data_IF_735769030942
#
_entry.id   IF_735769030942
#
_cell.length_a   1.000
_cell.length_b   1.000
_cell.length_c   1.000
_cell.angle_alpha   90.00
_cell.angle_beta   90.00
_cell.angle_gamma   90.00
#
_symmetry.space_group_name_H-M   'P 1'
#
loop_
_entity.id
_entity.type
_entity.pdbx_description
1 polymer ?
#
# COMPACT_ATOMS: atom_id res chain seq x y z
N UNK A 1 11.44 4.66 20.00
CA UNK A 1 11.97 5.59 19.89
C UNK A 1 11.93 6.16 18.53
N UNK A 2 11.88 7.35 17.77
CA UNK A 2 11.69 7.43 16.28
C UNK A 2 13.07 7.53 16.21
N UNK A 3 13.87 7.31 14.85
CA UNK A 3 15.51 7.47 14.70
C UNK A 3 15.73 8.48 13.76
N UNK A 4 14.54 9.38 13.75
CA UNK A 4 14.70 10.53 12.92
C UNK A 4 15.32 11.51 13.88
N UNK A 5 16.40 12.08 13.19
CA UNK A 5 17.07 13.35 13.98
C UNK A 5 16.48 14.84 14.86
N UNK A 6 15.39 14.65 14.53
CA UNK A 6 14.57 16.20 14.91
C UNK A 6 13.36 15.42 16.11
N UNK A 7 13.79 14.20 16.24
CA UNK A 7 13.10 13.79 17.69
C UNK A 7 13.97 13.85 19.01
N UNK A 8 13.55 14.73 20.16
CA UNK A 8 14.19 15.05 21.42
C UNK A 8 12.98 14.78 22.23
N UNK A 9 12.46 13.18 22.45
CA UNK A 9 11.76 12.82 23.88
C UNK A 9 10.11 13.33 23.72
N UNK A 10 10.09 13.80 22.99
CA UNK A 10 8.57 14.25 22.90
C UNK A 10 7.81 13.10 23.16
N UNK A 11 6.36 13.45 23.89
CA UNK A 11 5.64 12.75 24.37
C UNK A 11 4.84 11.78 23.03
N UNK A 12 4.92 10.97 22.30
CA UNK A 12 3.94 10.22 21.26
C UNK A 12 3.51 9.01 21.38
N UNK A 13 3.28 8.05 20.75
CA UNK A 13 2.49 6.85 21.35
C UNK A 13 3.12 5.99 19.74
N UNK A 14 2.84 4.62 19.90
CA UNK A 14 2.41 3.55 19.26
C UNK A 14 1.03 2.68 19.71
N UNK A 15 0.16 2.69 18.51
CA UNK A 15 -1.03 2.27 18.77
C UNK A 15 -0.94 1.12 17.51
N UNK A 16 -1.19 -0.30 18.40
CA UNK A 16 -1.07 -1.51 17.65
C UNK A 16 -2.27 -2.08 18.18
N UNK A 17 -2.94 -2.95 17.08
CA UNK A 17 -4.01 -3.19 17.35
C UNK A 17 -4.26 -5.01 17.83
N UNK A 18 -5.52 -5.97 16.94
CA UNK A 18 -5.54 -7.04 18.00
C UNK A 18 -4.57 -8.21 17.24
N UNK A 19 -5.00 -9.38 17.42
CA UNK A 19 -4.19 -10.39 16.89
C UNK A 19 -3.04 -10.50 15.63
N UNK A 20 -2.30 -9.57 16.04
CA UNK A 20 -0.97 -8.95 15.03
C UNK A 20 -0.13 -10.45 15.62
N UNK A 21 0.59 -10.87 14.46
CA UNK A 21 1.88 -12.18 14.63
C UNK A 21 2.86 -11.10 14.24
N UNK A 22 3.68 -10.84 15.40
CA UNK A 22 4.85 -10.27 15.07
C UNK A 22 6.11 -11.22 15.35
N UNK A 23 7.24 -11.45 14.53
CA UNK A 23 8.16 -12.18 14.45
C UNK A 23 9.27 -11.58 14.91
N UNK A 24 10.04 -12.46 15.56
CA UNK A 24 11.22 -12.18 15.95
C UNK A 24 12.25 -10.86 15.34
N UNK A 25 12.62 -9.84 16.07
CA UNK A 25 12.79 -8.57 15.73
C UNK A 25 12.68 -7.60 15.21
N UNK A 26 11.50 -8.01 15.05
CA UNK A 26 11.16 -7.06 14.47
C UNK A 26 11.22 -5.26 15.41
N UNK A 27 11.30 -4.13 14.87
CA UNK A 27 11.04 -2.72 15.71
C UNK A 27 9.88 -1.98 15.16
N UNK A 28 9.02 -0.80 15.59
CA UNK A 28 7.93 -0.57 15.83
C UNK A 28 8.31 1.14 15.99
N UNK A 29 8.36 2.22 15.60
CA UNK A 29 9.09 3.51 16.56
C UNK A 29 7.34 4.47 16.67
N UNK A 30 7.66 5.02 17.61
CA UNK A 30 6.53 5.46 18.43
C UNK A 30 5.96 7.14 17.26
N UNK A 31 5.47 7.80 17.17
CA UNK A 31 4.86 8.77 16.48
C UNK A 31 6.06 10.15 16.17
N UNK A 32 6.11 11.26 15.75
CA UNK A 32 6.91 12.67 15.87
C UNK A 32 5.60 13.41 15.95
N UNK A 33 5.91 15.03 16.57
CA UNK A 33 4.95 15.83 17.02
C UNK A 33 5.03 16.27 15.47
N UNK A 34 6.15 16.11 14.24
CA UNK A 34 5.63 16.60 13.29
C UNK A 34 4.77 16.24 12.02
N UNK A 35 3.98 14.93 12.63
CA UNK A 35 2.55 14.89 11.92
C UNK A 35 1.70 14.61 13.33
N UNK A 36 0.81 13.77 13.53
CA UNK A 36 -0.02 13.27 14.30
C UNK A 36 0.39 12.70 15.58
N UNK A 37 1.37 12.64 16.16
CA UNK A 37 2.22 12.09 17.02
C UNK A 37 2.01 10.68 17.06
N UNK A 38 1.31 9.95 16.31
CA UNK A 38 1.39 8.48 16.53
C UNK A 38 1.50 7.67 14.93
N UNK A 39 2.23 6.50 15.41
CA UNK A 39 2.79 5.54 14.60
C UNK A 39 1.36 4.52 14.86
N UNK A 40 0.50 4.17 13.97
CA UNK A 40 -0.75 3.28 13.79
C UNK A 40 -0.72 1.97 13.39
N UNK A 41 -0.92 0.70 14.16
CA UNK A 41 -0.92 -0.63 13.59
C UNK A 41 -2.06 -1.02 13.71
N UNK A 42 -2.80 -1.62 12.42
CA UNK A 42 -4.17 -2.43 12.47
C UNK A 42 -4.32 -3.67 13.48
N UNK A 43 -5.24 -4.46 13.18
CA UNK A 43 -5.81 -5.51 13.31
C UNK A 43 -4.95 -7.06 12.45
N UNK A 44 -5.01 -8.48 12.78
CA UNK A 44 -4.90 -9.13 12.30
C UNK A 44 -3.73 -9.54 11.08
N UNK A 45 -2.78 -8.67 11.63
CA UNK A 45 -1.49 -8.46 10.29
C UNK A 45 -0.20 -9.40 10.47
N UNK A 46 0.47 -9.52 9.68
CA UNK A 46 1.65 -10.83 10.14
C UNK A 46 2.90 -9.67 9.39
N UNK A 47 3.44 -9.81 10.54
CA UNK A 47 5.08 -8.87 10.64
C UNK A 47 6.26 -10.37 11.31
N UNK A 48 6.69 -10.43 9.45
CA UNK A 48 7.95 -11.54 9.67
C UNK A 48 9.19 -11.21 10.36
N UNK A 49 10.07 -11.91 10.47
CA UNK A 49 11.40 -11.43 11.37
C UNK A 49 12.31 -10.17 10.74
N UNK A 50 13.04 -9.50 11.57
CA UNK A 50 13.55 -8.37 11.56
C UNK A 50 12.88 -6.99 10.26
N UNK A 51 11.57 -7.04 10.33
CA UNK A 51 10.49 -5.92 9.44
C UNK A 51 10.75 -4.59 10.62
N UNK A 52 11.05 -3.47 9.77
CA UNK A 52 11.23 -1.84 10.71
C UNK A 52 10.08 -1.77 9.87
N UNK A 53 9.10 -1.07 11.33
CA UNK A 53 8.07 -0.27 10.86
C UNK A 53 8.73 1.28 11.26
N UNK A 54 8.69 2.77 10.72
CA UNK A 54 9.73 3.46 11.46
C UNK A 54 8.43 4.62 11.64
N UNK A 55 8.86 5.59 12.29
CA UNK A 55 7.65 6.50 13.05
C UNK A 55 6.56 7.07 11.92
N UNK A 56 5.69 7.11 12.54
CA UNK A 56 4.92 7.91 11.71
C UNK A 56 3.70 6.81 10.81
N UNK A 57 4.30 5.95 10.75
CA UNK A 57 3.79 4.99 9.66
C UNK A 57 2.25 4.41 9.55
N UNK A 58 1.44 4.05 9.10
CA UNK A 58 -0.16 3.83 9.25
C UNK A 58 -0.07 2.27 8.70
N UNK A 59 -0.12 1.33 9.10
CA UNK A 59 -0.98 0.07 8.60
C UNK A 59 -1.79 -0.43 9.04
N UNK A 60 -2.76 -0.88 7.71
CA UNK A 60 -3.91 -1.16 8.19
C UNK A 60 -4.51 -3.02 8.33
N UNK A 61 -4.90 -3.07 8.15
CA UNK A 61 -5.72 -4.49 8.67
C UNK A 61 -5.06 -5.97 7.58
N UNK A 62 -5.02 -7.04 8.11
CA UNK A 62 -4.66 -8.52 7.36
C UNK A 62 -3.51 -7.97 6.35
N UNK A 63 -2.70 -6.91 6.49
CA UNK A 63 -1.40 -7.18 5.60
C UNK A 63 -0.68 -8.30 6.27
N UNK A 64 0.59 -8.46 5.21
CA UNK A 64 1.62 -9.64 5.60
C UNK A 64 2.98 -8.84 4.88
N UNK A 65 3.84 -9.00 5.80
CA UNK A 65 5.04 -7.38 5.45
C UNK A 65 5.93 -8.92 5.91
N UNK A 66 6.59 -9.18 4.87
CA UNK A 66 7.74 -9.92 5.01
C UNK A 66 9.19 -10.02 5.39
N UNK A 67 9.67 -10.79 5.35
CA UNK A 67 11.02 -10.87 6.11
C UNK A 67 12.15 -9.56 5.66
N UNK A 68 12.90 -8.53 6.88
CA UNK A 68 13.48 -7.70 6.74
C UNK A 68 13.28 -6.66 5.43
N UNK A 69 11.97 -6.26 5.29
CA UNK A 69 10.84 -5.15 5.01
C UNK A 69 11.56 -4.12 5.78
N UNK A 70 11.74 -2.71 5.29
CA UNK A 70 12.14 -1.62 5.81
C UNK A 70 10.96 -0.56 5.27
N UNK A 71 9.83 -0.22 5.88
CA UNK A 71 8.73 1.19 6.29
C UNK A 71 9.55 2.29 6.88
N UNK A 72 9.76 3.15 6.01
CA UNK A 72 10.29 4.23 6.42
C UNK A 72 9.25 5.05 6.13
N UNK A 73 9.27 6.85 7.61
CA UNK A 73 8.75 7.44 8.00
C UNK A 73 7.15 7.31 7.01
N UNK A 74 6.31 7.83 8.12
CA UNK A 74 5.02 8.31 7.20
C UNK A 74 4.72 7.37 6.09
N UNK A 75 5.02 6.53 5.77
CA UNK A 75 4.26 5.16 5.05
C UNK A 75 3.11 4.44 5.51
N UNK A 76 2.29 4.01 4.41
CA UNK A 76 0.63 4.14 4.99
C UNK A 76 0.61 2.36 3.45
N UNK A 77 0.13 1.80 4.28
CA UNK A 77 0.14 0.50 3.91
C UNK A 77 -1.61 -0.27 4.21
N UNK A 78 -2.27 -0.45 3.02
CA UNK A 78 -3.72 -0.76 3.57
C UNK A 78 -4.00 -1.87 3.20
N UNK A 79 -5.11 -2.03 3.90
CA UNK A 79 -5.83 -3.23 4.19
C UNK A 79 -5.70 -4.84 3.30
N UNK A 80 -5.07 -4.95 3.98
CA UNK A 80 -4.89 -6.97 2.45
C UNK A 80 -3.61 -6.80 1.76
N UNK A 81 -2.93 -5.82 1.89
CA UNK A 81 -1.62 -5.51 1.12
C UNK A 81 -0.49 -6.32 1.09
N UNK A 82 0.29 -6.68 0.51
CA UNK A 82 1.66 -7.75 0.91
C UNK A 82 2.86 -7.36 0.57
N UNK A 83 3.58 -6.63 1.72
CA UNK A 83 4.93 -6.80 1.32
C UNK A 83 6.33 -7.50 1.27
N UNK A 84 6.62 -8.17 0.00
CA UNK A 84 7.09 -8.80 -0.18
C UNK A 84 9.02 -8.52 0.63
N UNK A 85 9.57 -9.54 1.17
CA UNK A 85 10.99 -9.60 1.37
C UNK A 85 11.89 -8.81 1.20
N UNK A 86 12.65 -8.21 2.01
CA UNK A 86 13.78 -7.45 1.46
C UNK A 86 13.58 -6.16 1.02
N UNK A 87 12.33 -5.64 0.63
CA UNK A 87 11.72 -4.02 0.10
C UNK A 87 11.69 -3.43 1.02
N UNK A 88 12.56 -2.23 0.55
CA UNK A 88 12.37 -0.93 1.47
C UNK A 88 11.61 0.03 0.79
N UNK A 89 10.71 0.63 1.64
CA UNK A 89 9.45 1.80 0.74
C UNK A 89 10.11 3.01 1.54
N UNK A 90 9.86 3.46 0.48
CA UNK A 90 10.61 5.10 0.84
C UNK A 90 9.22 6.41 1.54
N UNK A 91 9.88 7.25 2.34
CA UNK A 91 8.93 7.88 3.41
C UNK A 91 7.85 8.43 2.48
N UNK A 92 6.73 8.53 2.95
CA UNK A 92 5.63 9.02 2.69
C UNK A 92 4.99 8.58 1.37
N UNK A 93 5.39 7.13 1.08
CA UNK A 93 4.40 5.91 -0.26
C UNK A 93 3.31 5.54 0.91
N UNK A 94 2.51 5.50 -0.21
CA UNK A 94 1.24 4.79 0.32
C UNK A 94 1.27 3.59 -0.47
N UNK A 95 1.17 2.07 0.02
CA UNK A 95 1.05 0.51 -0.42
C UNK A 95 -0.88 0.88 -0.33
N UNK A 96 -1.59 0.97 -1.11
CA UNK A 96 -3.16 0.49 -1.51
C UNK A 96 -3.55 -0.47 -1.32
N UNK A 97 -4.56 -0.98 -0.85
CA UNK A 97 -5.36 -2.17 -0.34
C UNK A 97 -5.11 -3.40 -1.58
N UNK A 98 -5.12 -4.61 -0.88
CA UNK A 98 -5.06 -5.84 -1.98
C UNK A 98 -3.82 -5.55 -2.78
N UNK A 99 -2.53 -4.66 -2.17
CA UNK A 99 -1.60 -4.52 -3.87
C UNK A 99 -0.71 -5.60 -3.07
N UNK A 100 0.09 -5.98 -3.78
CA UNK A 100 1.13 -7.13 -3.79
C UNK A 100 2.57 -6.44 -4.13
N UNK A 101 3.07 -6.28 -3.46
CA UNK A 101 5.05 -5.81 -3.99
C UNK A 101 5.75 -6.92 -3.80
N UNK A 102 6.72 -7.64 -4.75
CA UNK A 102 7.59 -8.05 -5.08
C UNK A 102 8.73 -8.09 -3.82
N UNK A 103 9.19 -9.03 -3.57
CA UNK A 103 10.66 -8.87 -2.79
C UNK A 103 11.31 -8.14 -3.50
N UNK A 104 12.44 -7.76 -2.72
CA UNK A 104 13.71 -7.11 -3.04
C UNK A 104 13.56 -5.95 -3.89
N UNK A 105 12.02 -4.96 -3.77
CA UNK A 105 11.95 -3.99 -4.77
C UNK A 105 12.46 -2.93 -3.77
N UNK A 106 12.61 -1.72 -4.79
CA UNK A 106 12.37 -0.17 -4.21
C UNK A 106 11.40 0.64 -4.16
N UNK A 107 10.68 0.82 -3.60
CA UNK A 107 8.95 1.60 -3.66
C UNK A 107 9.18 2.82 -3.21
N UNK A 108 9.30 3.85 -4.21
CA UNK A 108 9.80 5.43 -4.49
C UNK A 108 8.53 6.05 -4.81
N UNK A 109 7.64 5.44 -5.24
CA UNK A 109 5.93 5.84 -5.60
C UNK A 109 5.07 5.21 -4.85
N UNK A 110 4.07 5.63 -4.82
CA UNK A 110 2.67 5.28 -4.64
C UNK A 110 2.16 3.83 -5.09
N UNK A 111 1.84 3.25 -4.55
CA UNK A 111 1.58 1.40 -5.16
C UNK A 111 -0.21 1.51 -5.73
N UNK A 112 -0.63 1.24 -6.58
CA UNK A 112 -2.16 2.07 -6.51
C UNK A 112 -2.99 0.49 -5.89
N UNK A 113 -4.40 0.55 -5.47
CA UNK A 113 -4.70 -0.70 -5.29
C UNK A 113 -5.13 -1.64 -6.12
N UNK A 114 -4.67 -2.92 -5.71
CA UNK A 114 -4.90 -3.83 -6.18
C UNK A 114 -3.43 -4.63 -7.57
N UNK A 115 -2.85 -4.05 -7.45
CA UNK A 115 -1.71 -4.08 -8.48
C UNK A 115 -0.70 -4.62 -7.71
N UNK A 116 -0.17 -5.79 -8.37
CA UNK A 116 1.29 -6.40 -8.82
C UNK A 116 2.53 -5.12 -8.96
N UNK A 117 3.30 -5.28 -8.31
CA UNK A 117 4.68 -4.58 -8.59
C UNK A 117 6.29 -4.90 -8.31
N UNK A 118 7.19 -5.00 -8.63
CA UNK A 118 8.64 -5.85 -7.98
C UNK A 118 9.51 -4.21 -8.53
N UNK A 119 10.63 -4.90 -8.41
CA UNK A 119 12.10 -4.39 -9.19
C UNK A 119 12.20 -2.77 -7.94
N UNK A 120 13.29 -2.61 -9.20
CA UNK A 120 14.40 -1.36 -8.18
C UNK A 120 14.31 -0.35 -9.60
N UNK A 121 14.15 0.22 -9.62
CA UNK A 121 12.78 1.48 -8.92
C UNK A 121 11.50 0.15 -9.25
N UNK A 122 10.50 0.36 -8.20
CA UNK A 122 9.31 -0.90 -8.50
C UNK A 122 8.43 -0.23 -9.59
N UNK A 123 8.36 -1.01 -10.50
CA UNK A 123 7.47 -1.02 -11.64
C UNK A 123 6.03 -1.69 -11.28
N UNK A 124 5.09 -1.24 -12.06
CA UNK A 124 3.72 -2.23 -12.11
C UNK A 124 3.90 -3.71 -13.41
N UNK A 125 3.70 -4.49 -12.83
CA UNK A 125 3.72 -6.35 -13.48
C UNK A 125 2.19 -6.59 -13.98
N UNK A 126 1.31 -5.86 -13.42
CA UNK A 126 -0.32 -6.84 -13.77
C UNK A 126 -1.17 -5.93 -12.35
N UNK A 127 -2.65 -7.04 -12.50
CA UNK A 127 -3.41 -6.79 -11.54
C UNK A 127 -3.25 -8.05 -10.47
N UNK A 128 -3.40 -7.60 -9.36
CA UNK A 128 -3.19 -9.16 -8.14
C UNK A 128 -4.64 -9.67 -8.36
N UNK A 129 -4.83 -10.40 -9.57
CA UNK A 129 -5.65 -11.27 -10.17
C UNK A 129 -5.98 -12.34 -9.41
N UNK A 130 -5.33 -12.78 -8.54
CA UNK A 130 -5.55 -14.34 -7.80
C UNK A 130 -5.76 -13.88 -6.49
N UNK A 131 -4.81 -12.83 -5.76
CA UNK A 131 -5.17 -12.38 -4.69
C UNK A 131 -6.94 -12.18 -4.68
N UNK A 132 -7.47 -10.92 -5.79
CA UNK A 132 -8.67 -10.41 -5.36
C UNK A 132 -9.31 -11.98 -5.69
N UNK A 133 -9.55 -12.89 -6.33
CA UNK A 133 -10.37 -14.11 -6.17
C UNK A 133 -10.20 -14.95 -5.06
N UNK A 134 -9.30 -15.06 -4.59
CA UNK A 134 -9.11 -15.75 -3.16
C UNK A 134 -9.80 -15.09 -2.08
N UNK A 135 -9.47 -13.58 -2.11
CA UNK A 135 -10.80 -12.93 -1.46
C UNK A 135 -12.15 -12.81 -1.32
N UNK A 136 -12.76 -13.34 -3.00
CA UNK A 136 -14.05 -13.25 -3.13
C UNK A 136 -14.70 -12.02 -4.22
N UNK A 137 -13.45 -11.60 -4.54
CA UNK A 137 -13.85 -11.12 -6.06
C UNK A 137 -14.45 -11.56 -6.55
N UNK A 138 -15.96 -11.25 -7.43
CA UNK A 138 -16.38 -11.62 -8.37
C UNK A 138 -15.66 -11.24 -9.80
N UNK A 139 -15.92 -12.79 -10.83
CA UNK A 139 -15.54 -12.16 -11.97
C UNK A 139 -15.26 -10.71 -12.62
N UNK A 140 -16.74 -10.17 -13.01
CA UNK A 140 -17.28 -9.19 -13.19
C UNK A 140 -16.59 -7.70 -12.50
N UNK A 141 -15.69 -7.62 -11.27
CA UNK A 141 -15.41 -6.94 -10.26
C UNK A 141 -13.92 -7.01 -10.75
N UNK A 142 -13.29 -8.19 -11.21
CA UNK A 142 -11.80 -8.75 -11.52
C UNK A 142 -11.76 -8.22 -13.20
N UNK A 143 -12.98 -8.04 -14.04
CA UNK A 143 -12.79 -7.52 -15.34
C UNK A 143 -12.27 -5.88 -15.41
N UNK A 144 -13.21 -5.75 -14.52
CA UNK A 144 -13.61 -4.20 -14.37
C UNK A 144 -12.57 -3.33 -14.01
N UNK A 145 -11.79 -4.29 -13.11
CA UNK A 145 -10.19 -3.82 -12.30
C UNK A 145 -9.37 -3.91 -13.23
N UNK A 146 -9.17 -4.92 -14.13
CA UNK A 146 -8.09 -5.43 -15.11
C UNK A 146 -8.23 -3.89 -16.51
N UNK A 147 -9.11 -3.76 -16.47
CA UNK A 147 -9.43 -2.72 -17.81
C UNK A 147 -8.78 -1.30 -16.86
N UNK A 148 -9.45 -1.16 -16.12
CA UNK A 148 -8.71 0.18 -14.92
C UNK A 148 -6.80 0.29 -15.20
N UNK A 149 -7.20 -1.28 -14.43
CA UNK A 149 -5.12 -1.76 -14.62
C UNK A 149 -4.74 -0.83 -15.89
N UNK A 150 -5.12 -1.53 -17.49
CA UNK A 150 -4.94 -1.01 -18.68
C UNK A 150 -5.01 0.23 -19.27
N UNK A 151 -6.24 0.82 -19.06
CA UNK A 151 -6.04 2.04 -18.79
C UNK A 151 -5.43 3.21 -18.43
N UNK A 152 -5.04 3.27 -17.34
CA UNK A 152 -3.71 3.38 -16.46
C UNK A 152 -2.14 3.24 -17.11
N UNK A 153 -1.95 1.92 -17.37
CA UNK A 153 -1.05 1.57 -17.80
C UNK A 153 -0.37 0.85 -19.01
N UNK A 154 -0.93 0.63 -19.80
CA UNK A 154 -0.85 -0.03 -21.21
C UNK A 154 -1.67 0.80 -22.52
N UNK A 155 -2.56 1.80 -22.64
CA UNK A 155 -2.91 2.99 -23.24
C UNK A 155 -2.40 3.61 -23.33
N UNK A 156 -0.82 4.37 -22.85
CA UNK A 156 -0.06 5.46 -23.51
C UNK A 156 -1.21 6.86 -22.87
N UNK A 157 -2.32 6.67 -21.98
CA UNK A 157 -2.63 7.67 -21.35
C UNK A 157 -2.05 8.19 -20.24
N UNK A 158 -2.07 9.68 -20.11
CA UNK A 158 -1.71 10.45 -19.14
C UNK A 158 -2.79 10.34 -17.59
N UNK A 159 -2.39 10.61 -16.68
CA UNK A 159 -2.72 10.16 -15.59
C UNK A 159 -4.35 10.34 -15.53
N UNK A 160 -4.78 11.95 -16.17
CA UNK A 160 -6.08 12.63 -15.90
C UNK A 160 -7.02 11.94 -17.06
N UNK A 161 -6.28 11.82 -18.25
CA UNK A 161 -7.15 11.11 -18.89
C UNK A 161 -7.42 9.34 -18.84
N UNK A 162 -6.42 9.14 -18.52
CA UNK A 162 -6.72 7.43 -17.70
C UNK A 162 -8.19 7.56 -16.33
N UNK A 163 -8.05 8.30 -15.28
CA UNK A 163 -8.85 8.17 -14.59
C UNK A 163 -10.18 8.67 -14.79
N UNK A 164 -10.39 9.46 -15.65
CA UNK A 164 -11.97 9.91 -16.36
C UNK A 164 -12.43 8.67 -17.38
N UNK A 165 -11.46 7.91 -18.22
CA UNK A 165 -11.62 6.51 -18.63
C UNK A 165 -12.11 5.81 -17.50
N UNK A 166 -11.75 5.14 -16.52
CA UNK A 166 -12.00 4.39 -14.90
C UNK A 166 -12.79 5.04 -14.69
N UNK A 167 -13.53 6.36 -14.76
CA UNK A 167 -14.99 6.60 -13.69
C UNK A 167 -16.22 5.90 -14.84
N UNK A 168 -15.64 6.43 -16.42
CA UNK A 168 -16.28 6.02 -17.28
C UNK A 168 -17.48 4.31 -17.20
N UNK A 169 -16.25 3.40 -16.30
CA UNK A 169 -16.20 1.78 -16.44
C UNK A 169 -17.33 1.77 -15.16
N UNK A 170 -17.73 2.50 -14.37
CA UNK A 170 -18.97 2.23 -13.54
C UNK A 170 -20.18 2.26 -14.46
N UNK A 171 -20.49 2.65 -15.36
CA UNK A 171 -21.73 2.30 -16.13
C UNK A 171 -21.81 1.31 -16.56
N UNK A 172 -20.83 0.22 -16.85
CA UNK A 172 -20.56 -0.89 -17.28
C UNK A 172 -20.43 -1.97 -16.36
N UNK A 173 -19.82 -1.76 -15.23
CA UNK A 173 -19.28 -2.34 -13.90
C UNK A 173 -19.74 -2.06 -12.67
N UNK A 174 -21.52 -2.09 -12.15
CA UNK A 174 -22.20 -1.30 -11.68
C UNK A 174 -21.89 -2.02 -10.31
N UNK A 175 -21.58 -3.61 -10.52
CA UNK A 175 -20.95 -4.38 -8.88
C UNK A 175 -19.84 -3.74 -8.53
N UNK A 176 -18.77 -3.23 -9.36
CA UNK A 176 -17.83 -2.89 -8.91
C UNK A 176 -17.12 -1.39 -8.93
N UNK A 177 -18.35 -0.66 -8.69
CA UNK A 177 -18.65 0.75 -8.81
C UNK A 177 -17.86 1.22 -7.59
N UNK A 178 -17.62 0.37 -6.19
CA UNK A 178 -16.82 0.93 -4.97
C UNK A 178 -14.79 0.58 -5.25
N UNK A 179 -15.01 -0.39 -6.19
CA UNK A 179 -13.60 -1.00 -6.26
C UNK A 179 -12.54 0.15 -6.87
N UNK A 180 -13.97 0.70 -8.02
CA UNK A 180 -13.11 1.58 -9.11
C UNK A 180 -12.81 2.73 -8.40
N UNK A 181 -13.62 3.35 -7.95
CA UNK A 181 -13.76 4.41 -6.90
C UNK A 181 -12.70 4.31 -5.90
N UNK A 182 -12.08 3.73 -5.05
CA UNK A 182 -11.51 3.24 -4.16
C UNK A 182 -10.02 3.88 -5.36
N UNK A 183 -9.56 3.01 -6.42
CA UNK A 183 -8.64 2.99 -7.58
C UNK A 183 -8.80 4.62 -7.84
N UNK A 184 -9.86 5.21 -8.01
CA UNK A 184 -9.49 6.10 -8.39
C UNK A 184 -8.90 7.49 -7.44
N UNK A 185 -9.67 7.50 -6.22
CA UNK A 185 -9.42 8.36 -5.26
C UNK A 185 -7.64 8.17 -4.70
N UNK A 186 -7.66 6.83 -4.69
CA UNK A 186 -5.88 6.34 -4.46
C UNK A 186 -5.51 7.10 -5.34
N UNK A 187 -5.03 7.08 -6.43
CA UNK A 187 -4.67 7.43 -7.66
C UNK A 187 -4.25 9.07 -7.76
N UNK A 188 -6.20 9.62 -7.84
CA UNK A 188 -6.28 11.21 -7.69
C UNK A 188 -5.39 12.28 -6.56
N UNK A 189 -5.43 11.42 -5.05
CA UNK A 189 -5.17 11.94 -4.01
C UNK A 189 -3.80 11.46 -4.27
N UNK A 190 -2.69 11.25 -4.96
CA UNK A 190 -1.48 11.06 -4.92
C UNK A 190 -0.36 11.82 -5.32
N UNK A 191 0.27 12.27 -3.83
CA UNK A 191 1.17 13.49 -3.93
C UNK A 191 2.25 13.67 -4.75
N UNK A 192 2.88 12.38 -4.92
CA UNK A 192 4.36 12.04 -6.08
C UNK A 192 4.22 11.25 -6.74
N UNK A 193 2.37 11.11 -7.65
CA UNK A 193 2.01 10.25 -8.32
C UNK A 193 2.33 8.79 -8.10
N UNK A 194 2.24 7.68 -9.41
CA UNK A 194 2.15 6.27 -8.73
C UNK A 194 2.74 5.90 -9.39
N UNK A 195 3.49 4.81 -9.06
CA UNK A 195 4.42 3.60 -9.89
C UNK A 195 3.83 3.68 -11.34
N UNK A 196 5.33 3.56 -12.57
CA UNK A 196 5.12 3.86 -13.82
C UNK A 196 5.93 2.80 -14.76
#
# INVERSE_FOLDING_TARGET
DPQGKKYSGEYTVLVVGDNNVIRENCTFSIGTIQDEGVTTVGSDNLFMANVHVAHDCRVGNHTIIANNVALAGHVRVDDWAIVGGQTGVHQFVRIGEHAMVGGASAVLRDVPPYVICSDNPCAPHGLNTVGLRRFGYSDTQVRALHQAYRLLYREGLIVKEALVKIEALKADFPDAVEQLTRFIEFIGSSPRGVIR
#
